data_IF_106429478620
#
_entry.id   IF_106429478620
#
_cell.length_a   1.000
_cell.length_b   1.000
_cell.length_c   1.000
_cell.angle_alpha   90.00
_cell.angle_beta   90.00
_cell.angle_gamma   90.00
#
_symmetry.space_group_name_H-M   'P 1'
#
loop_
_entity.id
_entity.type
_entity.pdbx_description
1 polymer ?
#
# COMPACT_ATOMS: atom_id res chain seq x y z
N UNK A 1 -16.50 0.40 -9.60
CA UNK A 1 -15.99 1.13 -8.55
C UNK A 1 -17.05 1.93 -8.51
N UNK A 2 -18.25 1.88 -7.69
CA UNK A 2 -19.00 2.55 -7.55
C UNK A 2 -18.57 4.37 -6.59
N UNK A 3 -18.41 5.14 -7.50
CA UNK A 3 -17.88 6.62 -7.11
C UNK A 3 -18.51 7.33 -6.63
N UNK A 4 -19.85 7.02 -6.37
CA UNK A 4 -20.97 8.32 -6.22
C UNK A 4 -21.39 7.82 -4.35
N UNK A 5 -21.20 6.28 -4.03
CA UNK A 5 -21.19 6.03 -2.82
C UNK A 5 -20.09 5.07 -2.12
N UNK A 6 -19.52 5.82 -0.85
CA UNK A 6 -18.66 4.66 -0.30
C UNK A 6 -18.93 4.71 0.54
N UNK A 7 -18.89 3.00 0.96
CA UNK A 7 -19.56 2.33 1.81
C UNK A 7 -19.27 2.85 2.96
N UNK A 8 -18.23 3.42 3.88
CA UNK A 8 -17.65 3.86 4.84
C UNK A 8 -18.03 4.89 5.42
N UNK A 9 -19.32 5.80 4.25
CA UNK A 9 -20.29 6.88 4.76
C UNK A 9 -21.76 6.34 5.29
N UNK A 10 -21.77 5.00 4.89
CA UNK A 10 -23.07 4.38 5.31
C UNK A 10 -23.03 3.81 6.89
N UNK A 11 -22.21 4.03 7.42
CA UNK A 11 -22.32 3.53 8.62
C UNK A 11 -20.96 2.17 8.84
N UNK A 12 -20.97 1.98 10.64
CA UNK A 12 -20.51 0.16 10.66
C UNK A 12 -19.01 1.04 11.12
N UNK A 13 -18.17 -0.39 11.34
CA UNK A 13 -16.97 -0.31 11.83
C UNK A 13 -15.70 -0.59 10.72
N UNK A 14 -14.87 -0.01 10.33
CA UNK A 14 -13.84 -0.11 9.39
C UNK A 14 -12.67 -0.11 9.77
N UNK A 15 -12.09 -1.42 9.77
CA UNK A 15 -10.01 -1.51 10.26
C UNK A 15 -9.59 -0.42 9.31
N UNK A 16 -8.29 0.23 9.86
CA UNK A 16 -7.32 0.44 8.73
C UNK A 16 -6.57 -0.17 9.04
N UNK A 17 -5.09 -0.59 8.09
CA UNK A 17 -3.82 -0.74 8.18
C UNK A 17 -2.77 0.25 9.06
N UNK A 18 -1.90 0.24 9.34
CA UNK A 18 -1.10 0.75 10.25
C UNK A 18 0.71 1.56 9.86
N UNK A 19 1.44 1.52 10.15
CA UNK A 19 2.26 2.48 10.04
C UNK A 19 3.54 1.09 9.34
N UNK A 20 2.98 1.75 7.85
CA UNK A 20 3.95 0.77 6.45
C UNK A 20 5.07 0.55 6.80
N UNK A 21 5.74 2.23 6.75
CA UNK A 21 7.26 2.29 6.35
C UNK A 21 7.55 2.07 8.10
N UNK A 22 7.25 2.16 9.02
CA UNK A 22 7.71 1.50 10.34
C UNK A 22 7.61 0.34 10.46
N UNK A 23 6.66 -0.94 10.52
CA UNK A 23 6.74 -1.92 10.16
C UNK A 23 7.51 -2.64 9.18
N UNK A 24 7.23 -2.21 7.94
CA UNK A 24 8.93 -2.73 6.90
C UNK A 24 10.16 -2.65 7.46
N UNK A 25 10.89 -1.23 8.30
CA UNK A 25 11.89 -1.03 8.80
C UNK A 25 12.13 -1.98 9.88
N UNK A 26 11.31 -1.40 10.52
CA UNK A 26 11.68 -2.53 12.63
C UNK A 26 11.13 -3.62 12.19
N UNK A 27 10.14 -4.02 11.79
CA UNK A 27 10.03 -5.57 12.37
C UNK A 27 10.55 -6.51 10.84
N UNK A 28 10.37 -5.91 9.48
CA UNK A 28 11.15 -6.59 8.51
C UNK A 28 12.82 -6.88 8.35
N UNK A 29 12.92 -5.35 9.02
CA UNK A 29 14.61 -5.22 9.04
C UNK A 29 14.99 -4.72 7.11
N UNK A 30 14.02 -3.93 6.66
CA UNK A 30 14.01 -3.41 5.12
C UNK A 30 14.80 -1.65 5.20
N UNK A 31 15.80 -1.92 4.75
CA UNK A 31 16.20 -0.29 4.27
C UNK A 31 15.07 -0.07 2.86
N UNK A 32 14.85 1.48 3.75
CA UNK A 32 13.80 2.18 2.75
C UNK A 32 14.52 3.64 2.63
N UNK A 33 15.11 3.54 1.32
CA UNK A 33 15.77 5.10 0.87
C UNK A 33 14.67 5.86 1.22
N UNK A 34 14.88 6.95 1.85
CA UNK A 34 14.45 8.20 1.73
C UNK A 34 12.56 7.67 2.32
N UNK A 35 12.71 6.62 3.10
CA UNK A 35 11.09 6.03 3.77
C UNK A 35 10.64 6.15 3.06
N UNK A 36 10.55 5.41 1.90
CA UNK A 36 9.74 5.21 0.27
C UNK A 36 9.29 4.24 0.47
N UNK A 37 8.08 3.98 0.56
CA UNK A 37 7.94 2.28 0.26
C UNK A 37 7.58 1.97 -0.91
N UNK A 38 7.25 3.44 -2.10
CA UNK A 38 6.81 2.95 -3.24
C UNK A 38 8.20 2.28 -4.04
N UNK A 39 9.20 2.64 -3.46
CA UNK A 39 10.91 2.06 -3.95
C UNK A 39 10.78 0.66 -3.92
N UNK A 40 9.98 -0.30 -2.79
CA UNK A 40 9.76 -1.67 -3.19
C UNK A 40 8.87 -2.19 -4.12
N UNK A 41 8.68 -1.54 -5.42
CA UNK A 41 7.57 -1.86 -5.97
C UNK A 41 8.32 -1.73 -7.76
N UNK A 42 9.78 -1.52 -7.22
CA UNK A 42 10.76 -1.61 -8.16
C UNK A 42 11.11 -2.87 -8.79
N UNK A 43 10.36 -4.38 -7.63
CA UNK A 43 10.74 -5.87 -8.07
C UNK A 43 9.99 -6.36 -7.53
N UNK A 44 10.07 -7.31 -7.74
CA UNK A 44 8.68 -8.63 -7.35
C UNK A 44 9.52 -8.71 -6.05
N UNK A 45 10.24 -8.76 -5.06
CA UNK A 45 11.00 -9.38 -3.92
C UNK A 45 9.98 -8.17 -2.95
N UNK A 46 10.37 -6.85 -3.65
CA UNK A 46 9.99 -5.60 -2.63
C UNK A 46 8.18 -5.61 -2.69
N UNK A 47 7.61 -5.70 -3.97
CA UNK A 47 6.21 -6.23 -4.09
C UNK A 47 5.26 -7.37 -3.11
N UNK A 48 6.25 -8.38 -2.92
CA UNK A 48 6.08 -9.30 -1.95
C UNK A 48 5.88 -9.24 -0.42
N UNK A 49 7.57 -8.40 0.19
CA UNK A 49 7.41 -7.12 1.37
C UNK A 49 6.25 -6.75 1.92
N UNK A 50 5.27 -5.97 0.67
CA UNK A 50 4.03 -4.89 0.71
C UNK A 50 2.92 -6.00 0.82
N UNK A 51 2.98 -7.44 0.06
CA UNK A 51 1.76 -8.33 0.60
C UNK A 51 1.73 -8.76 1.44
N UNK A 52 2.80 -9.37 2.51
CA UNK A 52 2.92 -9.74 3.44
C UNK A 52 2.80 -8.40 4.43
N UNK A 53 3.27 -7.03 4.81
CA UNK A 53 2.30 -6.10 5.49
C UNK A 53 1.11 -5.86 5.53
N UNK A 54 0.16 -6.11 4.21
CA UNK A 54 -1.22 -6.04 3.97
C UNK A 54 -1.88 -7.53 4.85
N UNK A 55 -1.51 -8.52 4.61
CA UNK A 55 -1.74 -9.68 4.72
C UNK A 55 -2.87 -9.98 6.09
N UNK A 56 -2.10 -9.25 7.25
CA UNK A 56 -2.75 -9.61 8.43
C UNK A 56 -4.03 -8.79 9.05
N UNK A 57 -3.82 -7.37 8.48
CA UNK A 57 -5.02 -6.30 8.65
C UNK A 57 -5.89 -6.93 7.14
N UNK A 58 -5.87 -7.78 6.20
CA UNK A 58 -7.20 -8.12 5.45
C UNK A 58 -7.99 -9.35 6.07
N UNK A 59 -6.40 -10.24 6.70
CA UNK A 59 -7.01 -11.63 7.53
C UNK A 59 -8.26 -11.15 8.85
N UNK A 60 -7.64 -9.98 9.70
CA UNK A 60 -8.42 -9.74 10.89
C UNK A 60 -9.24 -8.80 10.32
N UNK A 61 -9.64 -8.50 9.72
CA UNK A 61 -11.12 -7.82 8.53
C UNK A 61 -12.15 -8.81 8.82
N UNK A 62 -10.82 -9.69 8.11
CA UNK A 62 -12.34 -10.91 7.63
C UNK A 62 -12.88 -11.94 8.71
N UNK A 63 -11.37 -12.03 9.52
CA UNK A 63 -11.94 -12.56 10.56
C UNK A 63 -13.34 -12.27 11.61
N UNK A 64 -13.18 -11.16 11.34
CA UNK A 64 -14.02 -10.04 12.32
C UNK A 64 -15.17 -9.47 11.53
N UNK A 65 -15.15 -9.84 10.65
CA UNK A 65 -16.82 -9.08 9.56
C UNK A 65 -17.10 -7.75 9.68
N UNK A 66 -15.18 -7.07 9.21
CA UNK A 66 -15.36 -5.63 9.38
C UNK A 66 -14.49 -4.93 8.13
N UNK A 67 -15.24 -4.03 7.49
CA UNK A 67 -14.64 -2.74 6.37
C UNK A 67 -13.58 -3.10 6.72
N UNK A 68 -12.60 -2.77 5.42
CA UNK A 68 -11.47 -2.39 5.57
C UNK A 68 -10.76 -1.53 4.63
N UNK A 69 -10.28 -0.40 5.14
CA UNK A 69 -9.41 0.54 4.32
C UNK A 69 -8.19 0.73 4.21
N UNK A 70 -7.38 0.42 3.28
CA UNK A 70 -5.85 0.29 2.82
C UNK A 70 -5.44 1.50 2.22
N UNK A 71 -4.33 2.08 2.50
CA UNK A 71 -3.81 3.01 2.08
C UNK A 71 -2.78 2.36 1.25
N UNK A 72 -2.43 2.74 -0.57
CA UNK A 72 -1.27 2.18 -1.02
C UNK A 72 0.03 2.55 -0.73
N UNK A 73 1.05 2.07 -0.73
CA UNK A 73 2.34 2.53 -0.91
C UNK A 73 3.13 3.81 -1.45
N UNK A 74 2.23 5.01 -1.52
CA UNK A 74 2.28 6.07 -2.20
C UNK A 74 2.57 7.13 -1.38
N UNK A 75 2.65 7.18 -0.06
CA UNK A 75 2.85 8.23 0.71
C UNK A 75 4.03 9.23 0.10
N UNK A 76 5.33 8.80 -0.46
CA UNK A 76 6.62 9.76 -0.88
C UNK A 76 6.62 9.36 -2.34
N UNK A 77 5.58 8.52 -3.30
CA UNK A 77 5.38 8.74 -4.49
C UNK A 77 4.94 10.00 -5.30
N UNK A 78 5.69 10.59 -4.90
CA UNK A 78 5.71 12.44 -6.15
C UNK A 78 7.03 12.60 -6.50
N UNK A 79 6.80 13.79 -7.89
CA UNK A 79 7.96 14.02 -8.15
C UNK A 79 9.07 14.21 -7.36
N UNK A 80 8.92 15.06 -6.65
CA UNK A 80 10.05 16.09 -5.82
C UNK A 80 10.98 14.77 -5.05
N UNK A 81 10.22 13.53 -4.67
CA UNK A 81 10.84 12.45 -3.66
C UNK A 81 11.29 11.40 -4.63
N UNK A 82 10.55 11.20 -5.79
CA UNK A 82 11.46 10.20 -7.05
C UNK A 82 12.38 10.51 -7.66
N UNK A 83 12.65 12.17 -8.18
CA UNK A 83 13.83 12.72 -8.90
C UNK A 83 15.09 12.17 -7.51
N UNK A 84 14.96 12.39 -6.00
CA UNK A 84 15.82 12.21 -5.22
C UNK A 84 16.38 10.27 -5.20
N UNK A 85 15.46 9.73 -5.42
CA UNK A 85 15.84 8.49 -5.59
C UNK A 85 16.07 8.26 -6.99
N UNK A 86 16.19 8.97 -7.85
CA UNK A 86 16.96 8.39 -9.31
C UNK A 86 15.48 7.70 -10.10
N UNK A 87 14.33 8.30 -9.91
CA UNK A 87 13.18 7.92 -11.19
C UNK A 87 13.08 8.97 -11.90
N UNK A 88 12.24 8.76 -13.10
CA UNK A 88 11.97 9.16 -13.95
C UNK A 88 10.14 10.13 -13.82
N UNK A 89 9.44 11.19 -13.95
CA UNK A 89 8.03 10.84 -14.16
C UNK A 89 7.60 9.56 -14.34
N UNK A 90 7.87 9.47 -16.09
CA UNK A 90 6.90 7.89 -16.07
C UNK A 90 7.78 6.51 -15.46
N UNK A 91 8.58 6.46 -15.09
CA UNK A 91 8.82 5.21 -14.11
C UNK A 91 8.29 5.65 -12.76
N UNK A 92 7.90 7.01 -12.00
CA UNK A 92 7.18 7.27 -11.38
C UNK A 92 5.39 7.11 -11.71
N UNK A 93 4.92 7.38 -12.61
CA UNK A 93 3.69 6.88 -13.17
C UNK A 93 3.34 5.51 -12.86
N UNK A 94 4.49 4.74 -13.35
CA UNK A 94 4.76 3.30 -13.67
C UNK A 94 4.35 2.08 -11.98
N UNK A 95 4.78 3.60 -11.69
CA UNK A 95 4.69 2.54 -9.63
C UNK A 95 3.88 3.42 -8.78
N UNK A 96 3.25 4.25 -9.34
CA UNK A 96 1.57 4.72 -9.37
C UNK A 96 1.22 3.81 -9.39
N UNK A 97 0.98 2.94 -10.77
CA UNK A 97 -0.01 1.96 -11.52
C UNK A 97 0.16 0.71 -10.61
N UNK A 98 1.43 0.32 -10.26
CA UNK A 98 1.39 -0.89 -9.75
C UNK A 98 0.72 -0.50 -8.27
N UNK A 99 1.36 -0.05 -7.48
CA UNK A 99 1.21 0.62 -6.11
C UNK A 99 -0.54 0.21 -5.93
N UNK A 100 -1.53 0.80 -7.25
CA UNK A 100 -3.21 0.55 -6.82
C UNK A 100 -2.95 -0.74 -7.52
N UNK A 101 -2.43 -1.49 -8.43
CA UNK A 101 -2.70 -2.60 -9.01
C UNK A 101 -2.89 -3.58 -7.91
N UNK A 102 -1.56 -3.52 -6.89
CA UNK A 102 -1.68 -3.85 -5.79
C UNK A 102 -2.58 -4.19 -4.93
N UNK A 103 -3.36 -3.02 -4.67
CA UNK A 103 -4.42 -2.73 -3.94
C UNK A 103 -5.54 -3.54 -4.08
N UNK A 104 -5.54 -3.39 -5.76
CA UNK A 104 -6.88 -4.37 -6.18
C UNK A 104 -6.77 -5.78 -6.20
N UNK A 105 -5.27 -6.28 -6.39
CA UNK A 105 -5.22 -7.65 -5.96
C UNK A 105 -5.60 -7.91 -4.98
N UNK A 106 -5.12 -7.30 -3.53
CA UNK A 106 -5.39 -7.29 -2.29
C UNK A 106 -6.88 -7.94 -1.87
N UNK A 107 -7.62 -6.65 -2.56
CA UNK A 107 -9.27 -6.87 -2.17
C UNK A 107 -9.82 -8.05 -3.34
N UNK A 108 -9.50 -8.91 -4.01
CA UNK A 108 -9.97 -9.44 -4.83
C UNK A 108 -9.63 -10.99 -3.99
N UNK A 109 -8.24 -11.22 -3.47
CA UNK A 109 -7.98 -12.31 -2.53
C UNK A 109 -9.10 -12.37 -0.99
N UNK A 110 -9.01 -11.28 -0.78
CA UNK A 110 -9.58 -10.99 0.54
C UNK A 110 -10.83 -10.89 0.87
#
# INVERSE_FOLDING_TARGET
>A
MDRERLPQLDGGVFLTDGGIETTLIFHHGLELPLFAAFDLLKDDAGTEQLRLYYAPYALIAKERGLGLVLEAPTWRASPGWARQLGYSDEELDALNRKAIALMEELRAEY
#
